data_IF_857160655639
#
_entry.id   IF_857160655639
#
_cell.length_a   1.000
_cell.length_b   1.000
_cell.length_c   1.000
_cell.angle_alpha   90.00
_cell.angle_beta   90.00
_cell.angle_gamma   90.00
#
_symmetry.space_group_name_H-M   'P 1'
#
loop_
_entity.id
_entity.type
_entity.pdbx_description
1 polymer ?
#
# COMPACT_ATOMS: atom_id res chain seq x y z
N UNK A 1 4.88 24.96 54.94
CA UNK A 1 5.49 23.78 55.10
C UNK A 1 4.09 22.81 55.78
N UNK A 2 3.88 21.71 55.36
CA UNK A 2 4.25 20.52 54.52
C UNK A 2 2.88 20.46 53.73
N UNK A 3 3.16 19.18 52.45
CA UNK A 3 2.34 19.04 51.50
C UNK A 3 2.63 17.21 52.26
N UNK A 4 1.57 16.77 52.10
CA UNK A 4 1.72 15.17 52.50
C UNK A 4 0.96 14.74 51.01
N UNK A 5 1.85 13.96 50.08
CA UNK A 5 2.17 13.34 49.06
C UNK A 5 1.18 12.47 49.39
N UNK A 6 0.09 11.58 48.65
CA UNK A 6 -0.03 10.48 48.50
C UNK A 6 0.14 9.92 47.36
N UNK A 7 0.98 9.28 47.53
CA UNK A 7 1.50 8.47 46.46
C UNK A 7 0.87 6.97 46.60
N UNK A 8 0.29 6.54 45.39
CA UNK A 8 -0.38 5.43 45.11
C UNK A 8 0.98 4.27 44.27
N UNK A 9 0.89 3.02 44.87
CA UNK A 9 1.75 2.05 44.11
C UNK A 9 1.48 1.45 42.79
N UNK A 10 1.56 0.62 42.07
CA UNK A 10 2.18 0.35 41.00
C UNK A 10 1.17 0.08 39.92
N UNK A 11 1.12 0.44 38.71
CA UNK A 11 0.48 0.01 37.34
C UNK A 11 1.82 -0.61 36.50
N UNK A 12 1.13 -1.53 35.78
CA UNK A 12 1.91 -2.22 34.91
C UNK A 12 2.39 -1.34 33.67
N UNK A 13 3.66 -1.00 33.18
CA UNK A 13 3.60 -0.46 32.33
C UNK A 13 3.76 -0.84 31.14
N UNK A 14 2.66 -1.22 30.42
CA UNK A 14 2.18 -1.40 28.60
C UNK A 14 3.09 -0.74 28.02
N UNK A 15 4.44 -0.99 28.26
CA UNK A 15 4.89 -0.68 27.18
C UNK A 15 4.53 -1.51 25.88
N UNK A 16 3.83 -0.67 24.43
CA UNK A 16 3.64 -1.45 23.67
C UNK A 16 5.12 -2.34 23.16
N UNK A 17 5.25 -3.18 23.49
CA UNK A 17 5.80 -4.26 22.98
C UNK A 17 5.80 -4.00 21.30
N UNK A 18 7.28 -3.82 20.37
CA UNK A 18 7.17 -3.80 19.29
C UNK A 18 6.52 -4.86 18.35
N UNK A 19 5.26 -4.61 18.14
CA UNK A 19 4.69 -6.20 17.68
C UNK A 19 5.51 -6.63 16.77
N UNK A 20 6.22 -7.89 16.96
CA UNK A 20 6.60 -8.37 16.03
C UNK A 20 5.79 -8.73 14.68
N UNK A 21 5.84 -7.50 14.31
CA UNK A 21 5.00 -7.63 12.69
C UNK A 21 5.65 -8.19 11.72
N UNK A 22 5.87 -9.16 11.42
CA UNK A 22 6.78 -9.93 10.55
C UNK A 22 6.78 -8.61 9.39
N UNK A 23 7.61 -8.17 9.24
CA UNK A 23 8.17 -6.98 8.12
C UNK A 23 7.59 -7.86 6.98
N UNK A 24 6.86 -7.81 6.23
CA UNK A 24 6.31 -8.16 4.73
C UNK A 24 7.74 -7.74 3.87
N UNK A 25 7.99 -8.89 3.45
CA UNK A 25 9.01 -8.89 2.30
C UNK A 25 9.50 -7.42 1.66
N UNK A 26 7.71 -7.14 0.91
CA UNK A 26 8.16 -5.33 0.54
C UNK A 26 8.46 -4.38 1.22
N UNK A 27 8.21 -4.20 2.57
CA UNK A 27 8.47 -3.05 3.58
C UNK A 27 9.99 -3.63 3.65
N UNK A 28 11.12 -4.86 3.70
CA UNK A 28 11.80 -5.28 4.12
C UNK A 28 13.15 -4.34 2.64
N UNK A 29 12.27 -4.36 1.74
CA UNK A 29 12.73 -4.22 0.05
C UNK A 29 12.69 -2.83 0.10
N UNK A 30 11.70 -2.28 0.17
CA UNK A 30 11.36 -0.73 0.44
C UNK A 30 12.45 -0.15 1.42
N UNK A 31 12.74 -0.68 2.68
CA UNK A 31 13.80 0.23 3.81
C UNK A 31 15.43 -0.62 2.70
N UNK A 32 15.53 -1.70 1.89
CA UNK A 32 16.42 -2.02 1.46
C UNK A 32 17.08 -0.60 0.01
N UNK A 33 15.88 -0.45 -0.18
CA UNK A 33 16.01 0.41 -1.51
C UNK A 33 16.21 1.82 -0.51
N UNK A 34 16.04 2.20 -0.09
CA UNK A 34 16.29 3.53 0.59
C UNK A 34 17.75 3.59 1.60
N UNK A 35 18.65 2.53 1.62
CA UNK A 35 19.21 2.37 2.20
C UNK A 35 20.53 2.58 1.16
N UNK A 36 20.21 1.66 -0.16
CA UNK A 36 21.21 1.29 -1.33
C UNK A 36 21.28 2.76 -2.33
N UNK A 37 20.45 3.64 -2.03
CA UNK A 37 20.41 5.67 -2.86
C UNK A 37 21.94 5.63 -1.97
N UNK A 38 22.57 5.39 -0.99
CA UNK A 38 23.47 5.94 -0.40
C UNK A 38 24.84 5.17 -0.78
N UNK A 39 24.75 4.25 -1.02
CA UNK A 39 25.81 3.08 -1.42
C UNK A 39 26.02 2.74 -3.25
N UNK A 40 26.53 3.08 -3.83
CA UNK A 40 26.77 2.44 -5.49
C UNK A 40 27.92 1.67 -4.96
N UNK A 41 27.80 0.92 -6.11
CA UNK A 41 28.68 -0.28 -6.01
C UNK A 41 28.96 -0.32 -7.95
N UNK A 42 29.97 -0.34 -8.30
CA UNK A 42 30.57 -0.63 -9.58
C UNK A 42 30.32 -1.96 -10.36
N UNK A 43 29.89 -2.17 -10.98
CA UNK A 43 30.08 -2.16 -12.97
C UNK A 43 29.27 -2.78 -13.88
N UNK A 44 28.43 -1.64 -14.59
CA UNK A 44 27.63 -1.97 -15.20
C UNK A 44 27.92 -1.54 -16.78
N UNK A 45 27.84 -1.47 -18.14
CA UNK A 45 28.54 -1.50 -18.84
C UNK A 45 27.17 -0.14 -19.60
N UNK A 46 26.97 0.78 -19.49
CA UNK A 46 26.47 2.45 -19.47
C UNK A 46 24.37 2.08 -20.74
N UNK A 47 24.95 1.35 -21.46
CA UNK A 47 23.86 0.90 -22.44
C UNK A 47 22.52 -0.20 -22.01
N UNK A 48 23.12 -0.91 -21.41
CA UNK A 48 22.78 -1.72 -21.16
C UNK A 48 21.42 -2.22 -19.61
N UNK A 49 21.80 -0.89 -18.87
CA UNK A 49 21.24 -0.71 -17.73
C UNK A 49 19.52 -0.86 -18.36
N UNK A 50 19.68 0.28 -19.39
CA UNK A 50 18.06 0.91 -19.75
C UNK A 50 17.54 -0.36 -20.64
N UNK A 51 18.34 -1.22 -21.21
CA UNK A 51 17.36 -2.08 -21.91
C UNK A 51 17.22 -3.23 -20.85
N UNK A 52 17.85 -3.67 -20.32
CA UNK A 52 17.64 -4.89 -18.80
C UNK A 52 17.03 -3.72 -18.12
N UNK A 53 16.74 -2.85 -18.01
CA UNK A 53 15.77 -2.81 -17.25
C UNK A 53 14.28 -2.32 -18.14
N UNK A 54 14.46 -2.04 -19.35
CA UNK A 54 13.06 -2.18 -20.22
C UNK A 54 12.53 -3.37 -20.04
N UNK A 55 13.53 -4.44 -20.22
CA UNK A 55 13.04 -5.88 -19.93
C UNK A 55 12.24 -5.95 -18.67
N UNK A 56 12.95 -6.22 -17.86
CA UNK A 56 12.09 -6.32 -16.31
C UNK A 56 10.68 -5.48 -16.02
N UNK A 57 10.96 -4.34 -16.50
CA UNK A 57 9.35 -2.98 -16.68
C UNK A 57 8.32 -4.00 -17.53
N UNK A 58 8.73 -4.72 -18.67
CA UNK A 58 7.84 -4.85 -19.71
C UNK A 58 7.47 -6.31 -19.36
N UNK A 59 8.16 -7.08 -18.48
CA UNK A 59 7.60 -8.53 -18.05
C UNK A 59 6.93 -8.28 -16.75
N UNK A 60 7.21 -7.32 -16.14
CA UNK A 60 6.44 -6.50 -14.91
C UNK A 60 4.72 -6.01 -15.22
N UNK A 61 5.11 -5.31 -16.55
CA UNK A 61 3.44 -4.75 -17.15
C UNK A 61 2.60 -6.13 -17.64
N UNK A 62 3.01 -7.06 -18.36
CA UNK A 62 3.03 -8.42 -18.61
C UNK A 62 2.10 -9.03 -18.07
N UNK A 63 2.55 -9.10 -16.39
CA UNK A 63 2.35 -10.03 -15.01
C UNK A 63 1.43 -9.14 -15.00
N UNK A 64 1.14 -7.50 -14.58
CA UNK A 64 0.37 -6.86 -13.72
C UNK A 64 -1.05 -7.16 -14.58
N UNK A 65 -1.13 -7.11 -16.24
CA UNK A 65 -2.43 -7.39 -17.03
C UNK A 65 -2.52 -9.09 -17.02
N UNK A 66 -1.65 -9.88 -16.40
CA UNK A 66 -2.36 -10.91 -16.38
C UNK A 66 -2.64 -11.79 -14.84
N UNK A 67 -2.67 -10.50 -14.06
CA UNK A 67 -3.32 -10.24 -12.67
C UNK A 67 -2.03 -11.63 -11.93
N UNK A 68 -0.83 -11.87 -12.24
CA UNK A 68 0.19 -12.19 -11.37
C UNK A 68 0.83 -11.37 -10.47
N UNK A 69 0.09 -10.29 -9.72
CA UNK A 69 1.09 -9.66 -8.54
C UNK A 69 2.06 -9.64 -8.34
N UNK A 70 2.18 -11.19 -7.58
CA UNK A 70 4.03 -11.44 -7.40
C UNK A 70 4.59 -11.26 -7.93
N UNK A 71 4.19 -11.98 -9.25
CA UNK A 71 5.77 -12.32 -10.47
C UNK A 71 5.58 -10.15 -10.74
N UNK A 72 4.65 -9.91 -11.00
CA UNK A 72 4.87 -8.18 -11.39
C UNK A 72 5.63 -7.43 -10.16
N UNK A 73 5.32 -7.33 -9.31
CA UNK A 73 6.14 -7.08 -7.94
C UNK A 73 7.50 -7.26 -7.88
N UNK A 74 7.62 -8.31 -8.29
CA UNK A 74 9.11 -9.15 -8.59
C UNK A 74 9.81 -8.30 -9.53
N UNK A 75 9.10 -7.93 -11.02
CA UNK A 75 10.06 -7.30 -11.82
C UNK A 75 10.03 -5.82 -11.56
N UNK A 76 8.95 -5.61 -11.31
CA UNK A 76 9.23 -3.84 -10.93
C UNK A 76 10.19 -3.27 -9.62
N UNK A 77 10.39 -4.47 -8.63
CA UNK A 77 11.52 -4.09 -7.96
C UNK A 77 12.96 -4.87 -9.01
N UNK A 78 13.30 -5.68 -9.81
CA UNK A 78 14.72 -5.82 -10.79
C UNK A 78 14.52 -4.61 -11.70
N UNK A 79 13.38 -4.17 -12.25
CA UNK A 79 13.55 -2.70 -13.12
C UNK A 79 14.08 -1.76 -12.34
N UNK A 80 13.31 -1.30 -11.18
CA UNK A 80 14.32 -0.46 -10.76
C UNK A 80 15.12 -0.02 -9.71
N UNK A 81 15.93 -1.71 -9.29
CA UNK A 81 17.35 -1.42 -9.08
C UNK A 81 18.22 -1.37 -9.89
N UNK A 82 18.03 -2.07 -11.68
CA UNK A 82 18.93 -1.42 -12.81
C UNK A 82 19.03 0.03 -12.69
N UNK A 83 17.58 0.50 -12.99
CA UNK A 83 17.49 1.50 -13.03
C UNK A 83 18.50 3.02 -11.68
N UNK A 84 18.65 2.31 -11.00
CA UNK A 84 19.04 2.92 -9.77
C UNK A 84 20.95 2.98 -10.36
N UNK A 85 21.06 1.54 -10.27
CA UNK A 85 22.66 1.52 -10.53
C UNK A 85 23.26 2.21 -11.66
N UNK A 86 22.25 2.08 -12.84
CA UNK A 86 22.40 2.82 -13.76
C UNK A 86 22.76 4.15 -13.72
N UNK A 87 21.61 4.91 -13.03
CA UNK A 87 21.39 6.63 -12.66
C UNK A 87 22.81 7.01 -12.14
N UNK A 88 23.76 5.82 -11.58
CA UNK A 88 24.81 6.34 -10.63
C UNK A 88 25.95 6.94 -11.47
N UNK A 89 26.06 6.09 -12.52
CA UNK A 89 27.39 5.56 -13.78
C UNK A 89 26.97 6.39 -14.83
N UNK A 90 25.76 7.11 -15.05
CA UNK A 90 25.34 7.96 -16.15
C UNK A 90 25.27 9.72 -16.23
N UNK A 91 26.61 9.76 -17.07
CA UNK A 91 27.33 11.20 -16.83
C UNK A 91 26.21 11.89 -18.11
N UNK A 92 24.66 11.47 -18.35
CA UNK A 92 23.93 12.80 -18.87
C UNK A 92 22.85 13.13 -17.44
N UNK A 93 22.75 14.23 -17.27
CA UNK A 93 22.17 14.62 -16.07
C UNK A 93 20.65 14.53 -16.51
N UNK A 94 20.67 14.49 -17.50
CA UNK A 94 19.06 15.00 -18.36
C UNK A 94 18.32 13.76 -17.97
N UNK A 95 19.12 12.63 -18.87
CA UNK A 95 18.42 11.21 -18.42
C UNK A 95 18.30 11.00 -17.34
N UNK A 96 19.87 10.76 -16.31
CA UNK A 96 19.15 10.36 -14.64
C UNK A 96 18.16 11.14 -14.42
N UNK A 97 17.40 12.66 -14.76
CA UNK A 97 16.59 13.17 -14.16
C UNK A 97 14.81 12.30 -14.80
N UNK A 98 15.09 12.21 -16.15
CA UNK A 98 14.02 11.27 -16.77
C UNK A 98 13.95 10.26 -15.76
N UNK A 99 15.09 9.50 -15.64
CA UNK A 99 14.92 8.14 -15.15
C UNK A 99 14.13 8.20 -13.80
N UNK A 100 15.21 9.04 -12.98
CA UNK A 100 14.35 9.18 -11.33
C UNK A 100 12.83 9.06 -11.56
N UNK A 101 12.31 10.14 -12.13
CA UNK A 101 10.89 9.98 -12.71
C UNK A 101 10.08 9.07 -12.62
N UNK A 102 11.21 7.90 -13.71
CA UNK A 102 10.29 6.91 -14.27
C UNK A 102 10.09 5.62 -12.79
N UNK A 103 11.13 6.16 -12.32
CA UNK A 103 11.62 4.52 -11.13
C UNK A 103 10.38 5.48 -9.81
N UNK A 104 10.23 6.27 -9.95
CA UNK A 104 8.81 7.15 -8.97
C UNK A 104 7.59 6.76 -9.38
N UNK A 105 7.44 6.56 -10.79
CA UNK A 105 6.54 6.07 -10.95
C UNK A 105 5.85 4.44 -11.11
N UNK A 106 7.15 3.64 -11.12
CA UNK A 106 7.09 1.95 -10.91
C UNK A 106 7.02 1.60 -9.56
N UNK A 107 7.54 2.61 -8.63
CA UNK A 107 7.47 2.41 -7.44
C UNK A 107 5.91 2.63 -6.43
N UNK A 108 5.31 3.70 -7.23
CA UNK A 108 4.15 4.09 -6.96
C UNK A 108 2.85 2.81 -7.09
N UNK A 109 4.18 2.16 -8.17
CA UNK A 109 2.76 1.40 -8.52
C UNK A 109 3.16 -0.36 -8.21
N UNK A 110 4.38 -0.56 -8.11
CA UNK A 110 4.68 -1.65 -6.96
C UNK A 110 3.75 -1.60 -5.67
N UNK A 111 4.34 -0.46 -5.01
CA UNK A 111 3.42 0.16 -3.82
C UNK A 111 1.69 -0.76 -3.61
N UNK A 112 0.97 0.25 -4.67
CA UNK A 112 -0.39 0.33 -5.17
C UNK A 112 -0.45 -1.87 -5.43
N UNK A 113 0.14 -2.45 -5.87
CA UNK A 113 0.41 -3.92 -6.31
C UNK A 113 0.29 -4.27 -4.80
N UNK A 114 1.20 -4.09 -3.91
CA UNK A 114 1.51 -4.37 -2.70
C UNK A 114 0.54 -4.01 -1.50
N UNK A 115 -0.22 -3.32 -1.40
CA UNK A 115 -1.47 -2.89 -1.05
C UNK A 115 -2.39 -3.21 -0.80
N UNK A 116 -3.12 -3.84 -2.23
CA UNK A 116 -4.35 -4.00 -2.84
C UNK A 116 -3.87 -5.61 -3.06
N UNK A 117 -3.20 -6.16 -3.18
CA UNK A 117 -2.75 -7.92 -3.36
C UNK A 117 -1.95 -8.53 -2.69
N UNK A 118 -1.33 -8.51 -2.18
CA UNK A 118 -0.34 -8.58 -1.39
C UNK A 118 -0.20 -8.75 0.29
N UNK A 119 -0.28 -7.53 0.44
CA UNK A 119 -0.87 -7.31 2.16
C UNK A 119 -2.39 -7.70 2.37
N UNK A 120 -3.42 -7.61 1.72
CA UNK A 120 -4.48 -8.83 1.79
C UNK A 120 -4.53 -10.05 1.85
N UNK A 121 -3.45 -10.73 1.22
CA UNK A 121 -3.20 -12.56 1.37
C UNK A 121 -2.79 -12.69 3.15
N UNK A 122 -2.05 -11.30 3.44
CA UNK A 122 -1.59 -11.79 4.42
C UNK A 122 -1.99 -11.64 5.98
N UNK A 123 -2.93 -11.18 5.89
CA UNK A 123 -4.00 -10.51 6.60
C UNK A 123 -5.53 -11.43 6.15
N UNK A 124 -6.05 -11.91 5.55
CA UNK A 124 -7.10 -12.83 5.28
C UNK A 124 -6.79 -14.35 5.79
N UNK A 125 -6.88 -14.82 6.94
CA UNK A 125 -7.58 -16.06 7.67
C UNK A 125 -8.97 -15.12 8.09
N UNK A 126 -10.33 -15.70 7.73
CA UNK A 126 -11.48 -15.43 7.67
C UNK A 126 -12.40 -13.88 7.08
N UNK A 127 -12.84 -14.01 6.17
CA UNK A 127 -14.22 -14.45 6.35
C UNK A 127 -15.15 -13.89 4.91
N UNK A 128 -15.36 -14.86 4.39
CA UNK A 128 -16.45 -15.15 2.84
C UNK A 128 -17.69 -14.77 3.15
N UNK A 129 -17.99 -13.78 3.35
CA UNK A 129 -19.02 -12.86 2.92
C UNK A 129 -19.46 -11.91 2.95
N UNK A 130 -20.50 -11.09 1.89
CA UNK A 130 -20.85 -9.72 1.89
C UNK A 130 -20.25 -9.20 0.63
N UNK A 131 -20.93 -9.22 -0.58
CA UNK A 131 -21.24 -8.89 -1.56
C UNK A 131 -22.16 -7.74 -1.47
N UNK A 132 -22.19 -6.25 -1.96
CA UNK A 132 -23.16 -5.33 -1.94
C UNK A 132 -21.98 -4.47 -1.97
N UNK A 133 -22.24 -3.21 -3.20
CA UNK A 133 -22.77 -3.20 -4.29
C UNK A 133 -22.33 -2.11 -5.54
N UNK A 134 -22.52 -1.89 -6.65
CA UNK A 134 -22.00 -0.97 -7.42
C UNK A 134 -21.84 0.27 -7.24
N UNK A 135 -21.61 1.23 -6.05
CA UNK A 135 -21.39 2.72 -6.14
C UNK A 135 -19.90 3.07 -6.07
N UNK A 136 -18.92 3.48 -6.66
CA UNK A 136 -17.35 4.10 -6.50
C UNK A 136 -17.42 4.67 -5.10
N UNK A 137 -17.08 3.75 -3.84
CA UNK A 137 -16.47 4.83 -2.99
C UNK A 137 -15.26 4.46 -2.05
N UNK A 138 -14.37 4.96 -1.92
CA UNK A 138 -13.40 4.64 -1.80
C UNK A 138 -13.27 3.88 -0.09
N UNK A 139 -12.22 3.52 -0.08
CA UNK A 139 -11.74 2.70 1.38
C UNK A 139 -11.70 3.73 2.15
N UNK A 140 -13.35 4.11 3.18
CA UNK A 140 -13.13 4.91 4.69
C UNK A 140 -12.03 4.42 5.50
N UNK A 141 -10.86 5.10 5.52
CA UNK A 141 -9.74 4.44 6.52
C UNK A 141 -10.58 6.28 8.01
N UNK A 142 -11.68 5.23 8.46
CA UNK A 142 -12.10 6.11 9.69
C UNK A 142 -13.35 5.44 10.55
N UNK A 143 -13.89 4.32 10.52
CA UNK A 143 -15.02 3.99 11.28
C UNK A 143 -15.33 4.01 12.40
N UNK A 144 -13.91 3.84 13.30
CA UNK A 144 -13.91 3.55 14.81
C UNK A 144 -14.42 4.53 16.18
N UNK A 145 -14.42 5.53 14.94
CA UNK A 145 -15.53 7.26 15.84
C UNK A 145 -16.92 7.01 15.67
N UNK A 146 -16.88 6.45 14.21
CA UNK A 146 -18.88 5.98 13.98
C UNK A 146 -18.86 5.02 15.16
N UNK A 147 -18.30 4.26 14.90
CA UNK A 147 -19.25 3.25 16.00
C UNK A 147 -19.57 2.80 17.20
N UNK A 148 -17.64 3.73 17.79
CA UNK A 148 -18.57 5.04 19.54
C UNK A 148 -19.75 5.51 19.54
N UNK A 149 -19.57 6.32 18.74
CA UNK A 149 -20.69 7.30 18.77
C UNK A 149 -22.32 6.49 18.57
N UNK A 150 -22.14 5.32 17.72
CA UNK A 150 -23.40 4.46 17.83
C UNK A 150 -24.09 3.80 18.94
N UNK A 151 -23.27 3.36 19.82
CA UNK A 151 -23.08 2.64 20.64
C UNK A 151 -23.88 3.68 21.90
N UNK A 152 -24.10 4.71 21.68
CA UNK A 152 -25.53 5.75 22.31
C UNK A 152 -26.86 5.87 21.78
N UNK A 153 -26.82 4.96 20.78
CA UNK A 153 -28.31 5.48 19.92
C UNK A 153 -28.79 4.00 19.60
N UNK A 154 -30.15 4.06 20.22
CA UNK A 154 -31.26 3.10 20.31
C UNK A 154 -32.09 3.16 18.45
N UNK A 155 -32.12 2.37 18.20
CA UNK A 155 -33.00 1.78 17.00
C UNK A 155 -34.77 2.65 17.45
N UNK A 156 -35.09 3.51 16.92
CA UNK A 156 -36.54 3.79 17.21
C UNK A 156 -37.83 3.74 16.51
N UNK A 157 -37.05 2.94 15.61
CA UNK A 157 -38.32 2.61 14.35
C UNK A 157 -37.90 1.81 12.85
N UNK A 158 -38.68 1.14 12.03
CA UNK A 158 -38.33 0.75 11.23
C UNK A 158 -39.45 1.45 9.97
N UNK A 159 -38.56 2.35 9.30
CA UNK A 159 -39.82 2.59 8.02
C UNK A 159 -39.34 2.12 7.12
N UNK A 160 -40.67 1.35 6.79
CA UNK A 160 -41.45 0.55 5.51
C UNK A 160 -41.15 1.85 4.38
N UNK A 161 -40.77 0.88 3.58
CA UNK A 161 -40.36 1.89 2.15
C UNK A 161 -42.09 1.39 1.32
N UNK A 162 -42.88 2.45 1.02
CA UNK A 162 -43.82 2.08 0.37
C UNK A 162 -43.32 3.05 -0.94
N UNK A 163 -43.19 1.90 -2.13
CA UNK A 163 -43.30 2.86 -3.05
C UNK A 163 -44.63 2.67 -4.20
N UNK A 164 -44.75 3.97 -4.42
CA UNK A 164 -45.79 4.24 -4.73
C UNK A 164 -45.99 3.72 -5.99
N UNK A 165 -47.29 4.12 -6.57
CA UNK A 165 -47.54 3.47 -7.97
C UNK A 165 -46.78 4.20 -9.26
N UNK A 166 -46.60 3.73 -10.11
CA UNK A 166 -45.73 4.68 -10.88
C UNK A 166 -47.03 5.20 -11.84
N UNK A 167 -46.72 6.02 -12.60
CA UNK A 167 -48.39 6.85 -13.17
C UNK A 167 -47.20 6.12 -14.26
N UNK A 168 -48.54 5.66 -14.83
CA UNK A 168 -48.50 4.92 -16.57
C UNK A 168 -48.43 5.91 -17.38
N UNK A 169 -47.78 5.53 -18.68
CA UNK A 169 -47.95 6.44 -19.60
C UNK A 169 -49.06 7.10 -20.45
N UNK A 170 -49.33 8.53 -20.58
CA UNK A 170 -50.50 8.77 -21.30
C UNK A 170 -50.94 8.58 -22.60
N UNK A 171 -52.18 7.84 -22.67
CA UNK A 171 -52.17 7.49 -24.23
C UNK A 171 -52.62 9.03 -25.16
#
# INVERSE_FOLDING_TARGET
>A
MSLVACECPPGPGLEPEPCSRARSQACMYLEQIRHWVAAGTADMTKRDYLVDAATQIHLALERDVSEDYEAAFNYYQNGVDVLLRGVHVDPNKERCEAVKLKITKYLRRAEEIFNCHLQRTLGSGTSPNTGFSSLRLRPIRTLSSALEQLKGCRVVGIIKKSWGPNPGPCA
#
